data_IF_299973425758
#
_entry.id   IF_299973425758
#
_cell.length_a   1.000
_cell.length_b   1.000
_cell.length_c   1.000
_cell.angle_alpha   90.00
_cell.angle_beta   90.00
_cell.angle_gamma   90.00
#
_symmetry.space_group_name_H-M   'P 1'
#
loop_
_entity.id
_entity.type
_entity.pdbx_description
1 polymer ?
#
# COMPACT_ATOMS: atom_id res chain seq x y z
N UNK A 1 0.95 -15.28 -9.14
CA UNK A 1 0.92 -15.52 -10.56
C UNK A 1 0.48 -14.89 -11.85
N UNK A 2 1.04 -14.22 -12.97
CA UNK A 2 0.65 -12.87 -13.66
C UNK A 2 -0.51 -12.82 -13.33
N UNK A 3 -1.29 -14.06 -14.42
CA UNK A 3 -2.80 -14.31 -14.88
C UNK A 3 -3.98 -14.66 -14.02
N UNK A 4 -3.43 -13.88 -12.91
CA UNK A 4 -4.31 -14.32 -11.70
C UNK A 4 -5.54 -13.49 -12.15
N UNK A 5 -6.83 -14.26 -11.76
CA UNK A 5 -8.43 -13.65 -11.96
C UNK A 5 -8.51 -12.93 -10.53
N UNK A 6 -7.92 -13.19 -9.48
CA UNK A 6 -7.94 -12.43 -8.30
C UNK A 6 -7.72 -11.30 -8.11
N UNK A 7 -8.76 -10.25 -7.76
CA UNK A 7 -8.56 -8.75 -8.36
C UNK A 7 -9.17 -8.15 -6.83
N UNK A 8 -8.11 -7.76 -6.34
CA UNK A 8 -8.79 -6.42 -5.52
C UNK A 8 -7.97 -5.10 -5.32
N UNK A 9 -9.16 -4.40 -4.59
CA UNK A 9 -7.74 -3.10 -3.85
C UNK A 9 -6.98 -3.20 -2.79
N UNK A 10 -5.73 -3.41 -3.25
CA UNK A 10 -4.26 -3.71 -2.55
C UNK A 10 -4.01 -2.49 -1.71
N UNK A 11 -2.81 -3.01 -0.74
CA UNK A 11 -2.23 -1.93 -0.14
C UNK A 11 -1.05 -3.39 0.17
N UNK A 12 0.07 -2.26 0.28
CA UNK A 12 1.46 -2.73 1.36
C UNK A 12 2.76 -1.64 1.05
N UNK A 13 3.68 -2.04 1.59
CA UNK A 13 4.37 -1.07 2.49
C UNK A 13 6.49 -1.76 1.48
N UNK A 14 6.87 -0.52 1.42
CA UNK A 14 7.88 -1.05 0.34
C UNK A 14 9.04 -0.30 1.11
N UNK A 15 10.31 -0.88 1.23
CA UNK A 15 11.56 0.05 2.03
C UNK A 15 12.62 0.83 0.95
N UNK A 16 13.30 1.98 0.47
CA UNK A 16 14.35 2.23 0.46
C UNK A 16 15.77 1.24 0.27
N UNK A 17 16.56 0.78 -0.69
CA UNK A 17 17.87 0.11 -0.12
C UNK A 17 18.61 0.94 1.13
N UNK A 18 18.66 1.88 1.53
CA UNK A 18 18.97 2.59 2.56
C UNK A 18 18.25 2.43 3.60
N UNK A 19 17.06 2.26 3.81
CA UNK A 19 15.89 2.17 4.74
C UNK A 19 15.73 3.79 5.05
N UNK A 20 16.02 4.50 4.36
CA UNK A 20 15.45 6.15 4.85
C UNK A 20 14.26 6.18 4.26
N UNK A 21 13.69 5.34 3.48
CA UNK A 21 12.08 6.04 3.17
C UNK A 21 11.16 4.60 3.81
N UNK A 22 10.08 4.87 3.46
CA UNK A 22 8.89 3.78 3.34
C UNK A 22 7.99 4.13 2.86
N UNK A 23 7.89 3.38 1.56
CA UNK A 23 6.97 3.22 0.31
C UNK A 23 5.02 3.08 1.00
N UNK A 24 4.55 3.54 1.36
CA UNK A 24 3.17 3.10 1.05
C UNK A 24 2.58 2.95 0.20
N UNK A 25 1.86 2.17 -0.51
CA UNK A 25 1.24 2.18 -1.56
C UNK A 25 0.17 1.36 -1.45
N UNK A 26 -1.44 2.18 -1.75
CA UNK A 26 -2.55 1.62 -2.39
C UNK A 26 -3.17 1.82 -3.34
N UNK A 27 -3.91 0.35 -4.26
CA UNK A 27 -4.29 0.83 -5.41
C UNK A 27 -5.35 0.93 -5.72
N UNK A 28 -5.83 1.99 -6.69
CA UNK A 28 -7.34 2.85 -6.60
C UNK A 28 -7.89 2.00 -7.27
N UNK A 29 -7.59 0.97 -8.20
CA UNK A 29 -8.76 -0.31 -8.62
C UNK A 29 -8.32 -1.05 -8.56
N UNK A 30 -9.37 -2.54 -8.59
CA UNK A 30 -8.63 -3.77 -8.50
C UNK A 30 -8.23 -4.01 -9.77
N UNK A 31 -6.67 -5.20 -9.09
CA UNK A 31 -5.66 -5.29 -9.39
C UNK A 31 -5.55 -6.73 -8.97
N UNK A 32 -4.62 -7.36 -9.78
CA UNK A 32 -4.01 -9.15 -9.56
C UNK A 32 -2.67 -8.49 -8.72
N UNK A 33 -2.37 -9.65 -7.74
CA UNK A 33 -1.02 -9.28 -6.95
C UNK A 33 0.09 -9.11 -7.59
N UNK A 34 0.23 -9.51 -8.88
CA UNK A 34 1.76 -9.45 -9.45
C UNK A 34 1.63 -8.11 -10.28
N UNK A 35 0.63 -7.35 -11.20
CA UNK A 35 0.54 -6.18 -10.95
C UNK A 35 0.98 -5.41 -9.96
N UNK A 36 0.15 -5.57 -8.83
CA UNK A 36 0.26 -4.95 -7.63
C UNK A 36 1.96 -4.97 -7.25
N UNK A 37 2.69 -6.20 -7.32
CA UNK A 37 4.10 -6.08 -6.75
C UNK A 37 4.79 -5.70 -7.77
N UNK A 38 4.59 -5.62 -9.32
CA UNK A 38 5.50 -4.81 -10.48
C UNK A 38 5.60 -3.07 -9.84
N UNK A 39 4.73 -2.83 -9.35
CA UNK A 39 4.87 -1.36 -8.83
C UNK A 39 5.98 -1.01 -7.80
N UNK A 40 6.04 -2.20 -7.11
CA UNK A 40 7.37 -2.00 -6.08
C UNK A 40 8.81 -2.62 -6.36
N UNK A 41 8.29 -3.33 -7.53
CA UNK A 41 9.97 -3.94 -8.15
C UNK A 41 9.93 -2.60 -8.90
N UNK A 42 9.26 -2.70 -9.99
CA UNK A 42 9.51 -1.73 -11.68
C UNK A 42 9.71 -0.11 -11.37
N UNK A 43 9.03 0.19 -10.74
CA UNK A 43 8.63 1.49 -10.33
C UNK A 43 9.39 1.92 -9.74
N UNK A 44 9.01 1.72 -8.31
CA UNK A 44 9.68 1.99 -6.97
C UNK A 44 11.61 1.30 -6.66
N UNK A 45 11.22 0.56 -7.36
CA UNK A 45 12.48 -0.17 -7.63
C UNK A 45 13.31 -0.58 -5.76
N UNK A 46 12.07 -1.15 -5.23
CA UNK A 46 12.46 -1.23 -3.44
C UNK A 46 13.02 -2.87 -3.39
N UNK A 47 13.85 -3.42 -2.69
CA UNK A 47 14.10 -4.62 -2.48
C UNK A 47 13.54 -5.44 -1.78
N UNK A 48 12.77 -5.45 -0.59
CA UNK A 48 11.71 -5.75 -0.09
C UNK A 48 10.32 -5.03 -0.33
N UNK A 49 9.46 -5.57 -0.59
CA UNK A 49 7.93 -5.17 -0.34
C UNK A 49 7.25 -6.39 0.56
N UNK A 50 6.44 -5.68 1.42
CA UNK A 50 5.00 -6.64 2.48
C UNK A 50 3.83 -5.92 1.91
N UNK A 51 2.99 -7.13 1.82
CA UNK A 51 1.39 -7.18 0.94
C UNK A 51 0.90 -6.73 2.52
N UNK A 52 -0.44 -6.05 2.50
CA UNK A 52 -1.16 -5.76 3.66
C UNK A 52 -2.63 -6.40 3.43
N UNK A 53 -3.28 -6.11 3.87
CA UNK A 53 -4.56 -6.89 4.15
C UNK A 53 -5.65 -6.73 2.74
N UNK A 54 -5.84 -7.95 2.58
CA UNK A 54 -6.12 -8.22 0.77
C UNK A 54 -7.54 -7.39 0.14
N UNK A 55 -8.77 -7.38 1.32
CA UNK A 55 -9.85 -6.70 1.44
C UNK A 55 -10.64 -5.64 1.36
N UNK A 56 -9.96 -5.14 2.67
CA UNK A 56 -9.92 -3.72 2.80
C UNK A 56 -8.89 -3.04 3.04
N UNK A 57 -8.77 -2.23 2.08
CA UNK A 57 -7.72 -0.95 1.81
C UNK A 57 -8.19 0.17 1.79
N UNK A 58 -7.65 1.13 2.96
CA UNK A 58 -8.73 2.25 2.70
C UNK A 58 -7.22 3.53 2.98
N UNK A 59 -7.53 4.64 2.84
CA UNK A 59 -6.00 5.64 3.47
C UNK A 59 -7.27 7.20 4.26
N UNK A 60 -6.53 7.25 4.98
CA UNK A 60 -7.11 8.72 5.57
C UNK A 60 -5.80 10.32 5.62
N UNK A 61 -6.27 10.80 4.68
CA UNK A 61 -4.86 11.79 4.25
C UNK A 61 -5.72 13.52 4.54
N UNK A 62 -5.48 14.13 5.48
CA UNK A 62 -5.64 15.58 5.36
C UNK A 62 -5.15 16.32 4.45
N UNK A 63 -4.10 16.38 4.04
CA UNK A 63 -3.42 16.80 3.13
C UNK A 63 -3.99 16.39 1.92
N UNK A 64 -4.51 15.53 1.13
CA UNK A 64 -5.01 14.59 0.60
C UNK A 64 -6.51 15.04 0.43
N UNK A 65 -7.14 15.66 1.50
CA UNK A 65 -8.79 15.94 1.81
C UNK A 65 -9.60 14.13 1.58
N UNK A 66 -8.48 13.26 1.97
CA UNK A 66 -8.97 11.85 1.45
C UNK A 66 -9.85 11.11 2.78
N UNK A 67 -10.95 10.91 3.07
CA UNK A 67 -11.46 9.98 4.26
C UNK A 67 -11.86 8.78 2.42
N UNK A 68 -11.77 7.26 3.06
CA UNK A 68 -11.63 6.22 2.63
C UNK A 68 -13.13 6.09 3.04
N UNK A 69 -14.44 5.58 2.86
CA UNK A 69 -15.77 5.36 3.36
C UNK A 69 -15.51 3.42 3.17
N UNK A 70 -16.06 3.08 4.12
CA UNK A 70 -16.26 1.22 4.04
C UNK A 70 -16.53 1.12 5.41
N UNK A 71 -16.14 -1.05 5.13
CA UNK A 71 -16.03 -1.71 6.46
C UNK A 71 -14.90 -0.85 7.46
N UNK A 72 -15.23 -1.49 9.06
CA UNK A 72 -13.95 -1.35 10.27
C UNK A 72 -12.87 -1.84 9.54
N UNK A 73 -11.62 -0.99 9.78
CA UNK A 73 -10.41 -1.81 9.73
C UNK A 73 -9.65 -2.18 10.90
N UNK A 74 -8.58 -3.02 10.47
CA UNK A 74 -8.05 -3.65 11.34
C UNK A 74 -6.70 -2.88 12.05
N UNK A 75 -5.78 -3.05 12.26
CA UNK A 75 -4.10 -2.31 12.56
C UNK A 75 -4.09 -1.27 11.74
N UNK A 76 -4.01 -0.15 11.91
CA UNK A 76 -3.25 1.21 11.29
C UNK A 76 -1.51 1.70 11.40
N UNK A 77 -1.15 1.82 9.86
CA UNK A 77 0.17 2.42 10.58
C UNK A 77 -0.31 3.91 9.89
N UNK A 78 -0.02 4.89 11.43
CA UNK A 78 0.02 6.17 10.82
C UNK A 78 1.25 6.62 10.54
N UNK A 79 1.44 7.25 9.96
CA UNK A 79 2.86 8.61 9.88
C UNK A 79 2.36 9.98 10.26
N UNK A 80 3.62 9.87 11.74
CA UNK A 80 3.35 11.05 12.73
C UNK A 80 4.30 11.91 12.37
N UNK A 81 4.28 13.26 13.19
CA UNK A 81 5.62 13.86 13.38
C UNK A 81 6.09 13.25 14.40
N UNK A 82 7.67 12.91 15.34
CA UNK A 82 7.98 13.00 16.35
C UNK A 82 7.54 14.53 16.88
N UNK A 83 7.58 14.28 18.60
CA UNK A 83 7.27 15.15 19.06
C UNK A 83 8.64 15.76 19.69
N UNK A 84 9.01 16.81 19.55
CA UNK A 84 10.23 17.26 20.17
C UNK A 84 10.18 17.71 21.51
#
# INVERSE_FOLDING_TARGET
LEDSQSKFIRNGVGTSADKQFAYFVKAENSLNLHTFARIFKDKLKVPNALYFDGKVSKLYSKELDRHDFGWPIGPIVAVVRSRN
#
